data_IF_161362920766
#
_entry.id   IF_161362920766
#
_cell.length_a   1.000
_cell.length_b   1.000
_cell.length_c   1.000
_cell.angle_alpha   90.00
_cell.angle_beta   90.00
_cell.angle_gamma   90.00
#
_symmetry.space_group_name_H-M   'P 1'
#
loop_
_entity.id
_entity.type
_entity.pdbx_description
1 polymer ?
#
# COMPACT_ATOMS: atom_id res chain seq x y z
N UNK A 1 3.04 -5.77 23.41
CA UNK A 1 4.00 -6.89 23.34
C UNK A 1 4.78 -6.96 24.17
N UNK A 2 5.60 -8.60 24.22
CA UNK A 2 6.54 -8.89 24.96
C UNK A 2 7.98 -8.04 24.82
N UNK A 3 8.06 -7.84 23.50
CA UNK A 3 9.35 -6.95 22.73
C UNK A 3 8.66 -6.10 21.31
N UNK A 4 9.64 -4.96 21.25
CA UNK A 4 10.19 -5.02 19.68
C UNK A 4 11.01 -4.60 18.95
N UNK A 5 11.33 -5.34 18.01
CA UNK A 5 12.03 -5.41 17.37
C UNK A 5 12.08 -4.17 16.38
N UNK A 6 13.06 -3.87 15.87
CA UNK A 6 13.66 -2.77 15.02
C UNK A 6 14.66 -3.46 14.05
N UNK A 7 14.91 -3.84 13.22
CA UNK A 7 15.84 -4.35 12.17
C UNK A 7 16.37 -3.78 11.44
N UNK A 8 17.23 -3.44 11.09
CA UNK A 8 18.10 -2.58 10.22
C UNK A 8 18.99 -3.63 8.72
N UNK A 9 18.37 -4.90 8.88
CA UNK A 9 19.04 -5.82 7.45
C UNK A 9 18.15 -7.00 8.03
N UNK A 10 17.90 -7.19 6.74
CA UNK A 10 17.11 -8.79 6.12
C UNK A 10 17.52 -9.88 6.79
N UNK A 11 19.05 -9.94 7.71
CA UNK A 11 19.97 -10.91 8.15
C UNK A 11 18.83 -10.93 9.66
N UNK A 12 18.99 -9.85 10.21
CA UNK A 12 18.89 -9.45 11.12
C UNK A 12 16.95 -9.69 11.20
N UNK A 13 15.95 -9.64 10.60
CA UNK A 13 14.58 -9.95 10.05
C UNK A 13 14.58 -11.81 10.39
N UNK A 14 15.48 -12.06 9.37
CA UNK A 14 15.54 -14.05 9.74
C UNK A 14 15.83 -14.30 11.05
N UNK A 15 16.61 -13.86 11.73
CA UNK A 15 16.80 -14.12 13.25
C UNK A 15 15.91 -13.72 14.02
N UNK A 16 15.29 -12.75 14.03
CA UNK A 16 13.94 -12.19 14.59
C UNK A 16 13.23 -14.01 14.37
N UNK A 17 12.51 -13.72 12.76
CA UNK A 17 11.52 -15.17 13.00
C UNK A 17 11.58 -16.06 13.20
N UNK A 18 12.76 -16.58 13.02
CA UNK A 18 13.84 -17.88 13.47
C UNK A 18 13.61 -18.18 14.76
N UNK A 19 14.16 -16.91 15.79
CA UNK A 19 13.80 -17.41 17.16
C UNK A 19 12.67 -17.18 17.81
N UNK A 20 11.53 -16.60 17.30
CA UNK A 20 10.40 -16.08 17.25
C UNK A 20 9.71 -17.72 16.75
N UNK A 21 9.60 -18.36 16.21
CA UNK A 21 9.43 -19.38 15.60
C UNK A 21 9.71 -20.73 16.31
N UNK A 22 10.95 -20.82 16.72
CA UNK A 22 11.45 -21.79 17.77
C UNK A 22 10.77 -21.63 19.15
N UNK A 23 10.67 -20.75 19.13
CA UNK A 23 10.00 -20.39 21.10
C UNK A 23 8.60 -20.35 21.14
N UNK A 24 8.07 -20.43 19.94
CA UNK A 24 6.46 -20.49 19.27
C UNK A 24 5.98 -19.18 19.99
N UNK A 25 6.72 -17.87 20.00
CA UNK A 25 6.43 -16.54 20.28
C UNK A 25 5.50 -15.70 18.92
N UNK A 26 4.07 -15.65 19.11
CA UNK A 26 3.43 -15.01 17.87
C UNK A 26 4.29 -13.57 17.19
N UNK A 27 4.65 -13.40 16.14
CA UNK A 27 5.02 -12.27 15.38
C UNK A 27 4.09 -11.26 14.85
N UNK A 28 3.86 -9.90 15.02
CA UNK A 28 3.29 -9.06 14.43
C UNK A 28 3.90 -8.30 13.78
N UNK A 29 4.09 -8.22 12.16
CA UNK A 29 4.77 -7.30 11.03
C UNK A 29 4.04 -5.89 11.02
N UNK A 30 4.58 -5.08 11.37
CA UNK A 30 4.28 -3.56 11.67
C UNK A 30 4.89 -2.43 10.81
N UNK A 31 4.67 -1.98 9.85
CA UNK A 31 4.77 -0.56 8.97
C UNK A 31 4.56 0.79 10.10
N UNK A 32 3.53 1.53 9.62
CA UNK A 32 3.50 3.02 10.24
C UNK A 32 2.10 2.52 11.36
N UNK A 33 1.53 1.42 10.76
CA UNK A 33 0.48 1.55 12.06
C UNK A 33 -1.42 2.38 12.06
N UNK A 34 -1.21 2.78 10.31
CA UNK A 34 -2.25 3.24 10.09
C UNK A 34 -3.45 2.69 9.43
N UNK A 35 -3.31 0.91 9.43
CA UNK A 35 -4.41 0.33 9.41
C UNK A 35 -5.21 0.07 10.54
N UNK A 36 -6.59 0.29 10.20
CA UNK A 36 -8.08 -0.13 10.45
C UNK A 36 -8.42 -1.17 11.21
N UNK A 37 -7.63 -2.60 10.84
CA UNK A 37 -8.42 -3.79 10.73
C UNK A 37 -7.68 -4.70 12.07
N UNK A 38 -6.35 -3.84 12.90
CA UNK A 38 -6.05 -4.05 13.96
C UNK A 38 -5.08 -5.13 13.64
N UNK A 39 -4.76 -5.56 12.42
CA UNK A 39 -3.51 -6.48 12.33
C UNK A 39 -2.05 -5.88 12.60
N UNK A 40 -2.21 -4.73 12.76
CA UNK A 40 -0.89 -4.36 13.30
C UNK A 40 -0.83 -4.27 15.01
N UNK A 41 -1.58 -4.92 15.46
CA UNK A 41 -1.82 -4.67 16.91
C UNK A 41 -0.97 -6.06 17.24
N UNK A 42 -0.19 -5.79 18.03
CA UNK A 42 1.00 -7.25 18.40
C UNK A 42 -0.05 -7.75 19.89
N UNK A 43 -0.29 -8.86 20.06
CA UNK A 43 -0.43 -9.60 21.38
C UNK A 43 -0.07 -9.47 22.55
N UNK A 44 0.07 -8.95 23.47
CA UNK A 44 0.45 -9.14 24.68
C UNK A 44 1.64 -10.19 24.90
N UNK A 45 2.07 -11.49 24.34
CA UNK A 45 2.52 -12.71 24.38
C UNK A 45 3.28 -12.32 23.10
N UNK A 46 3.18 -11.73 22.49
CA UNK A 46 3.57 -11.18 20.89
C UNK A 46 5.31 -10.35 20.56
N UNK A 47 5.87 -10.43 19.95
CA UNK A 47 7.30 -9.96 19.30
C UNK A 47 6.09 -8.72 18.43
N UNK A 48 6.53 -7.50 18.34
CA UNK A 48 6.52 -6.59 17.20
C UNK A 48 7.60 -6.43 16.41
N UNK A 49 7.33 -6.55 15.56
CA UNK A 49 8.49 -6.35 14.32
C UNK A 49 8.38 -4.94 13.20
N UNK A 50 9.04 -4.24 14.11
CA UNK A 50 8.83 -2.64 13.99
C UNK A 50 9.70 -2.15 12.41
N UNK A 51 9.11 -2.65 11.02
CA UNK A 51 9.97 -2.58 9.55
C UNK A 51 10.57 -0.76 9.38
N UNK A 52 10.36 -0.10 10.65
CA UNK A 52 10.47 1.64 10.37
C UNK A 52 11.97 1.87 9.83
N UNK A 53 13.29 1.27 9.90
CA UNK A 53 14.21 1.19 9.88
C UNK A 53 14.68 0.85 8.53
N UNK A 54 13.80 -0.09 7.41
CA UNK A 54 13.87 -0.10 6.00
C UNK A 54 13.10 0.90 5.47
N UNK A 55 14.03 1.95 5.34
CA UNK A 55 13.03 2.87 4.63
C UNK A 55 13.92 3.54 3.52
N UNK A 56 14.64 3.11 2.61
CA UNK A 56 15.86 3.49 1.91
C UNK A 56 14.50 3.28 0.59
N UNK A 57 14.82 4.44 -0.11
CA UNK A 57 14.37 3.81 -1.94
C UNK A 57 15.92 3.64 -2.35
N UNK A 58 15.97 2.75 -2.94
CA UNK A 58 16.93 1.95 -3.61
C UNK A 58 17.39 1.76 -4.76
N UNK A 59 16.37 2.24 -5.41
CA UNK A 59 16.46 2.60 -7.01
C UNK A 59 14.96 2.96 -7.76
N UNK A 60 15.10 4.31 -8.59
CA UNK A 60 14.44 4.95 -9.27
C UNK A 60 14.86 4.60 -10.85
N UNK A 61 14.07 3.48 -11.76
CA UNK A 61 14.16 3.53 -13.20
C UNK A 61 13.19 3.98 -13.76
N UNK A 62 13.57 5.17 -14.49
CA UNK A 62 12.38 6.07 -15.23
C UNK A 62 12.73 5.22 -16.44
N UNK A 63 13.30 4.49 -17.25
CA UNK A 63 12.77 3.72 -18.61
C UNK A 63 11.71 2.29 -18.32
N UNK A 64 12.51 1.90 -17.34
CA UNK A 64 11.44 0.99 -16.62
C UNK A 64 10.16 1.59 -16.53
N UNK A 65 10.03 2.16 -15.75
CA UNK A 65 8.95 2.79 -14.58
C UNK A 65 8.59 2.35 -13.57
N UNK A 66 10.13 1.94 -12.83
CA UNK A 66 9.88 1.04 -11.61
C UNK A 66 11.10 1.95 -10.74
N UNK A 67 10.08 1.65 -9.15
CA UNK A 67 10.70 1.86 -8.12
C UNK A 67 11.02 0.89 -7.08
N UNK A 68 12.52 0.68 -6.57
CA UNK A 68 12.70 -0.37 -5.96
C UNK A 68 12.56 0.66 -4.83
N UNK A 69 12.28 -0.03 -3.74
CA UNK A 69 12.26 0.24 -1.89
C UNK A 69 11.71 -1.18 -1.05
N UNK A 70 12.44 -0.43 -0.19
CA UNK A 70 12.20 -0.88 1.03
C UNK A 70 10.61 -0.72 1.73
N UNK A 71 10.50 -1.68 2.54
CA UNK A 71 8.82 -1.28 3.20
C UNK A 71 8.31 -0.71 4.02
N UNK A 72 9.49 -0.02 4.61
CA UNK A 72 8.94 1.30 5.72
C UNK A 72 9.29 2.45 4.82
N UNK A 73 9.37 2.58 3.80
CA UNK A 73 9.50 3.51 2.69
C UNK A 73 8.01 4.47 2.88
N UNK A 74 8.06 5.78 3.19
CA UNK A 74 5.98 6.17 2.79
C UNK A 74 5.42 6.03 1.82
N UNK A 75 4.66 5.81 1.40
CA UNK A 75 3.98 5.81 -0.17
C UNK A 75 4.08 7.21 -0.87
N UNK A 76 4.13 8.16 -0.25
CA UNK A 76 3.97 9.53 -0.78
C UNK A 76 5.55 9.93 -1.55
N UNK A 77 6.46 9.35 -0.10
CA UNK A 77 8.06 9.42 -0.65
C UNK A 77 8.37 8.72 -2.21
N UNK A 78 7.75 7.58 -2.57
CA UNK A 78 7.62 7.33 -3.90
C UNK A 78 7.30 7.93 -4.86
N UNK A 79 6.24 8.46 -5.03
CA UNK A 79 6.24 9.54 -6.05
C UNK A 79 7.23 10.66 -5.94
N UNK A 80 7.31 11.29 -4.34
CA UNK A 80 7.78 12.80 -4.70
C UNK A 80 9.34 12.28 -5.49
N UNK A 81 10.04 10.88 -4.80
CA UNK A 81 11.44 10.38 -5.72
C UNK A 81 11.39 10.23 -6.74
N UNK A 82 9.49 9.79 -7.51
CA UNK A 82 10.25 9.98 -9.12
C UNK A 82 9.13 10.91 -9.59
N UNK A 83 8.99 11.76 -8.86
CA UNK A 83 8.60 13.43 -9.83
C UNK A 83 9.60 14.03 -10.69
N UNK A 84 10.98 14.11 -10.65
CA UNK A 84 11.86 14.45 -11.06
C UNK A 84 11.60 13.69 -12.71
N UNK A 85 11.45 12.73 -13.03
CA UNK A 85 11.26 11.69 -14.05
C UNK A 85 10.26 11.81 -14.43
N UNK A 86 9.08 12.81 -14.17
CA UNK A 86 7.64 13.04 -14.47
C UNK A 86 7.02 11.64 -14.47
N UNK A 87 6.89 10.56 -13.05
CA UNK A 87 6.50 9.60 -12.75
C UNK A 87 6.14 9.58 -11.39
N UNK A 88 4.90 8.99 -11.16
CA UNK A 88 4.36 9.06 -10.23
C UNK A 88 3.91 7.48 -9.47
N UNK A 89 3.92 7.14 -8.03
CA UNK A 89 3.17 5.72 -7.80
C UNK A 89 1.60 6.14 -7.47
N UNK A 90 0.82 5.52 -7.98
CA UNK A 90 -0.96 5.64 -8.37
C UNK A 90 -1.61 5.29 -7.02
N UNK A 91 -1.44 4.20 -6.41
CA UNK A 91 -1.83 3.85 -4.88
C UNK A 91 -1.84 5.17 -4.38
N UNK A 92 -2.96 5.81 -3.46
CA UNK A 92 -2.92 6.92 -3.08
C UNK A 92 -3.85 7.12 -1.61
N UNK A 93 -3.96 5.69 -0.63
CA UNK A 93 -4.71 5.79 0.53
C UNK A 93 -4.47 6.97 0.99
N UNK A 94 -6.00 7.39 1.81
CA UNK A 94 -6.25 8.37 2.89
C UNK A 94 -4.65 9.06 3.61
N UNK A 95 -3.97 7.79 4.33
CA UNK A 95 -2.70 7.92 4.60
C UNK A 95 -1.74 8.11 4.38
N UNK A 96 -1.35 8.45 3.30
CA UNK A 96 -0.44 8.45 2.00
C UNK A 96 1.20 8.95 2.55
N UNK A 97 0.62 10.47 3.19
CA UNK A 97 1.69 10.78 3.89
C UNK A 97 2.50 10.29 5.34
N UNK A 98 1.49 9.16 6.00
CA UNK A 98 1.74 8.26 7.00
C UNK A 98 2.26 6.89 6.99
N UNK A 99 1.47 6.53 5.95
CA UNK A 99 1.53 5.03 5.55
C UNK A 99 3.14 4.09 4.93
N UNK A 100 3.30 3.29 5.05
CA UNK A 100 4.06 2.71 4.49
C UNK A 100 4.30 1.60 3.36
N UNK A 101 4.87 1.41 2.31
CA UNK A 101 4.44 0.35 1.22
C UNK A 101 4.84 -0.84 1.90
N UNK A 102 5.25 -1.29 2.68
CA UNK A 102 5.04 -2.68 3.19
C UNK A 102 3.34 -2.62 3.70
N UNK A 103 3.14 -2.00 5.13
CA UNK A 103 2.19 -1.79 5.15
C UNK A 103 0.63 -1.88 3.90
N UNK A 104 0.75 -1.00 2.73
CA UNK A 104 0.17 -0.85 1.73
C UNK A 104 0.00 -2.59 0.95
N UNK A 105 0.77 -3.10 1.36
CA UNK A 105 1.20 -4.77 0.88
C UNK A 105 0.44 -5.60 1.88
N UNK A 106 0.80 -5.14 2.80
CA UNK A 106 -0.71 -6.34 3.82
C UNK A 106 -1.15 -5.68 3.48
N UNK A 107 -2.23 -4.26 3.46
CA UNK A 107 -3.42 -4.50 3.47
C UNK A 107 -4.40 -4.30 2.22
N UNK A 108 -3.35 -4.52 0.47
CA UNK A 108 -4.00 -4.59 -0.36
C UNK A 108 -4.24 -2.74 -0.70
N UNK A 109 -4.15 -1.85 0.18
CA UNK A 109 -4.45 -0.30 0.60
C UNK A 109 -4.37 -0.26 -1.38
N UNK A 110 -5.88 0.70 -1.17
CA UNK A 110 -6.30 1.30 -2.13
C UNK A 110 -6.65 3.25 -1.96
N UNK A 111 -7.04 3.74 -2.36
CA UNK A 111 -7.22 5.91 -2.79
C UNK A 111 -8.10 5.65 -3.36
N UNK A 112 -8.52 7.10 -3.87
CA UNK A 112 -9.14 8.08 -4.74
C UNK A 112 -9.62 7.56 -5.96
N UNK A 113 -7.70 7.09 -6.54
CA UNK A 113 -7.32 6.95 -7.80
C UNK A 113 -7.02 5.54 -8.14
N UNK A 114 -8.34 4.53 -7.05
CA UNK A 114 -8.36 3.15 -7.70
C UNK A 114 -9.20 2.38 -8.79
N UNK A 115 -10.25 3.24 -8.88
CA UNK A 115 -11.04 3.42 -9.99
C UNK A 115 -10.39 2.91 -11.15
N UNK A 116 -9.07 3.91 -11.53
CA UNK A 116 -8.23 4.36 -12.78
C UNK A 116 -7.14 3.42 -12.90
N UNK A 117 -6.24 3.29 -11.94
CA UNK A 117 -5.13 2.72 -11.48
C UNK A 117 -5.24 1.48 -10.74
N UNK A 118 -5.92 1.24 -10.12
CA UNK A 118 -6.16 -0.47 -9.95
C UNK A 118 -5.73 0.29 -7.75
N UNK A 119 -5.40 -1.04 -7.56
CA UNK A 119 -5.03 -1.37 -6.00
C UNK A 119 -3.35 -1.51 -5.99
N UNK A 120 -2.91 -1.61 -4.73
CA UNK A 120 -1.49 -1.50 -4.36
C UNK A 120 -1.42 -3.16 -5.32
N UNK A 121 -1.98 -4.39 -5.58
CA UNK A 121 -1.86 -5.38 -5.86
C UNK A 121 -1.50 -5.11 -7.77
N UNK A 122 -2.15 -4.14 -8.15
CA UNK A 122 -2.11 -3.75 -9.88
C UNK A 122 -0.13 -2.85 -10.17
N UNK A 123 0.07 -3.16 -8.86
CA UNK A 123 1.11 -1.39 -8.78
C UNK A 123 2.24 -2.26 -8.33
N UNK A 124 2.43 -3.32 -8.24
CA UNK A 124 3.98 -4.02 -7.32
C UNK A 124 3.82 -4.89 -8.33
N UNK A 125 5.21 -5.35 -8.75
CA UNK A 125 6.00 -6.14 -9.50
C UNK A 125 6.79 -7.17 -8.92
N UNK A 126 7.21 -6.97 -7.94
CA UNK A 126 7.79 -8.15 -7.08
C UNK A 126 8.37 -7.30 -5.47
N UNK A 127 8.39 -8.66 -4.72
CA UNK A 127 8.42 -8.54 -3.64
C UNK A 127 9.68 -9.56 -3.17
N UNK A 128 10.39 -9.03 -2.38
CA UNK A 128 11.32 -10.37 -1.41
C UNK A 128 10.96 -10.09 0.08
N UNK A 129 10.94 -11.12 0.70
CA UNK A 129 10.22 -11.40 1.87
C UNK A 129 11.04 -12.53 2.85
N UNK A 130 10.92 -12.29 4.27
CA UNK A 130 11.15 -13.43 5.08
C UNK A 130 10.13 -13.71 5.36
N UNK A 131 10.39 -15.79 5.35
CA UNK A 131 8.98 -16.57 6.50
C UNK A 131 9.09 -16.55 7.62
N UNK A 132 8.74 -17.37 8.36
CA UNK A 132 8.31 -17.53 9.88
C UNK A 132 9.85 -18.47 10.12
N UNK A 133 10.57 -19.34 9.01
CA UNK A 133 11.21 -20.32 8.84
C UNK A 133 12.49 -19.20 8.81
N UNK A 134 12.65 -18.48 8.94
CA UNK A 134 13.68 -17.88 7.88
C UNK A 134 14.17 -17.87 6.88
N UNK A 135 13.13 -18.32 5.75
CA UNK A 135 13.42 -18.88 4.23
C UNK A 135 13.80 -17.13 3.85
N UNK A 136 14.54 -17.00 2.47
CA UNK A 136 13.69 -15.61 2.06
C UNK A 136 13.15 -16.84 0.53
N UNK A 137 12.15 -15.75 0.17
CA UNK A 137 11.42 -15.92 -1.16
C UNK A 137 11.52 -14.53 -2.03
N UNK A 138 11.32 -14.83 -3.09
CA UNK A 138 10.95 -13.66 -4.55
C UNK A 138 10.00 -14.46 -5.14
N UNK A 139 9.10 -13.21 -4.96
CA UNK A 139 7.52 -13.33 -5.88
C UNK A 139 7.77 -12.13 -7.20
N UNK A 140 7.08 -12.79 -8.30
CA UNK A 140 6.83 -11.64 -9.52
C UNK A 140 8.48 -11.02 -10.07
N UNK A 141 8.48 -10.63 -10.60
CA UNK A 141 9.57 -9.73 -11.42
C UNK A 141 9.88 -8.28 -11.79
N UNK A 142 10.78 -8.08 -12.35
CA UNK A 142 10.99 -6.62 -12.61
C UNK A 142 10.23 -6.09 -13.91
N UNK A 143 9.00 -7.10 -14.61
CA UNK A 143 8.78 -6.50 -15.60
C UNK A 143 7.18 -7.35 -15.52
N UNK A 144 6.07 -7.34 -16.12
CA UNK A 144 5.03 -7.64 -15.74
C UNK A 144 4.66 -9.26 -16.12
N UNK A 145 5.37 -10.03 -16.74
CA UNK A 145 5.62 -11.49 -16.64
C UNK A 145 6.67 -12.11 -15.69
N UNK A 146 6.23 -13.13 -14.78
CA UNK A 146 7.24 -13.66 -14.09
C UNK A 146 6.98 -14.84 -14.29
N UNK A 147 7.95 -15.82 -14.59
CA UNK A 147 7.47 -17.52 -15.01
C UNK A 147 6.82 -18.39 -13.47
N UNK A 148 5.89 -19.35 -13.89
CA UNK A 148 5.16 -20.28 -12.93
C UNK A 148 4.24 -19.46 -12.83
N UNK A 149 3.63 -20.01 -11.36
CA UNK A 149 2.26 -19.50 -10.82
C UNK A 149 2.21 -18.14 -10.49
N UNK A 150 1.49 -17.52 -10.49
CA UNK A 150 1.17 -15.81 -9.66
C UNK A 150 0.71 -16.26 -8.58
N UNK A 151 1.80 -16.06 -7.38
CA UNK A 151 1.40 -16.16 -6.07
C UNK A 151 1.80 -14.71 -5.49
N UNK A 152 2.08 -13.69 -5.92
CA UNK A 152 2.39 -12.16 -5.48
C UNK A 152 0.79 -12.05 -5.41
N UNK A 153 -0.21 -11.85 -5.67
CA UNK A 153 -1.79 -11.34 -5.22
C UNK A 153 -1.60 -12.27 -3.96
N UNK A 154 -1.49 -13.37 -3.83
CA UNK A 154 -1.73 -14.07 -2.52
C UNK A 154 -1.25 -12.93 -1.27
N UNK A 155 0.13 -12.95 -1.47
CA UNK A 155 1.20 -12.25 0.12
C UNK A 155 0.51 -10.85 -0.14
N UNK A 156 0.07 -10.19 -1.02
CA UNK A 156 -0.81 -8.69 -1.10
C UNK A 156 -2.10 -8.88 -0.36
N UNK A 157 -2.30 -8.36 0.52
CA UNK A 157 -3.61 -7.94 1.16
C UNK A 157 -3.48 -9.33 2.29
N UNK A 158 -2.16 -10.17 2.28
CA UNK A 158 -2.22 -11.33 3.97
C UNK A 158 -1.97 -10.53 4.96
N UNK A 159 -2.04 -9.23 5.24
CA UNK A 159 -2.11 -9.08 6.82
C UNK A 159 -0.70 -9.20 7.27
N UNK A 160 0.42 -9.41 6.47
CA UNK A 160 1.46 -10.12 7.10
C UNK A 160 1.90 -11.18 7.54
N UNK A 161 0.81 -12.25 7.55
CA UNK A 161 0.22 -13.69 7.94
C UNK A 161 1.43 -14.47 6.84
N UNK A 162 1.84 -13.90 5.82
CA UNK A 162 2.57 -15.01 5.23
C UNK A 162 4.22 -14.54 5.75
N UNK A 163 4.63 -13.64 5.52
CA UNK A 163 6.38 -13.62 5.51
C UNK A 163 6.22 -11.74 5.70
N UNK A 164 7.54 -11.54 6.46
CA UNK A 164 8.14 -10.33 6.50
C UNK A 164 8.62 -9.90 5.19
N UNK A 165 8.09 -8.66 4.64
CA UNK A 165 8.37 -7.63 3.16
C UNK A 165 9.75 -7.55 3.91
N UNK A 166 10.85 -7.36 2.78
CA UNK A 166 12.19 -6.58 2.80
C UNK A 166 12.40 -6.08 1.63
N UNK A 167 11.93 -6.54 0.41
CA UNK A 167 12.34 -5.22 -0.35
C UNK A 167 11.05 -5.50 -1.82
N UNK A 168 10.68 -4.35 -2.19
CA UNK A 168 9.47 -4.10 -2.90
C UNK A 168 9.86 -3.42 -4.49
N UNK A 169 9.64 -4.52 -5.54
CA UNK A 169 9.29 -3.40 -6.95
C UNK A 169 8.20 -2.73 -7.76
N UNK A 170 8.23 -1.75 -7.39
CA UNK A 170 6.50 -0.77 -7.53
C UNK A 170 6.71 -0.54 -9.54
N UNK A 171 5.72 -0.64 -9.70
CA UNK A 171 5.30 0.01 -11.28
C UNK A 171 5.07 1.77 -10.74
N UNK A 172 5.93 2.29 -11.79
CA UNK A 172 5.59 3.66 -11.83
C UNK A 172 4.61 3.98 -13.25
N UNK A 173 4.27 5.45 -12.95
CA UNK A 173 2.90 5.66 -13.87
C UNK A 173 3.47 7.30 -14.48
N UNK A 174 3.14 7.82 -15.70
CA UNK A 174 3.47 9.21 -16.40
C UNK A 174 2.56 9.89 -15.60
N UNK A 175 3.10 10.96 -14.58
CA UNK A 175 2.41 11.92 -14.28
C UNK A 175 0.88 12.48 -15.35
N UNK A 176 -0.12 12.46 -15.22
CA UNK A 176 -1.20 13.25 -15.95
C UNK A 176 -0.70 14.90 -15.86
N UNK A 177 -0.63 15.28 -17.17
CA UNK A 177 -0.74 16.81 -17.63
C UNK A 177 -1.36 17.85 -16.92
N UNK A 178 -2.94 17.25 -16.25
CA UNK A 178 -3.48 18.00 -16.10
C UNK A 178 -5.14 17.07 -15.56
N UNK A 179 -5.68 17.80 -14.94
CA UNK A 179 -6.64 16.82 -14.16
C UNK A 179 -7.25 18.18 -13.88
N UNK A 180 -8.66 17.79 -14.30
CA UNK A 180 -10.20 18.70 -14.23
C UNK A 180 -11.07 17.71 -13.03
N UNK A 181 -11.87 18.83 -12.24
CA UNK A 181 -12.80 18.15 -11.40
C UNK A 181 -14.15 19.04 -11.20
N UNK A 182 -15.10 17.66 -11.75
CA UNK A 182 -16.91 17.97 -11.83
C UNK A 182 -17.23 17.98 -10.32
N UNK A 183 -17.75 19.16 -10.28
CA UNK A 183 -18.52 18.77 -8.92
C UNK A 183 -20.18 18.69 -8.99
N UNK A 184 -21.61 17.38 -8.65
CA UNK A 184 -22.32 18.18 -8.68
C UNK A 184 -23.31 17.84 -7.35
N UNK A 185 -24.58 18.25 -7.25
CA UNK A 185 -25.12 18.17 -6.21
C UNK A 185 -26.31 17.46 -6.45
N UNK A 186 -26.83 16.27 -5.85
CA UNK A 186 -28.05 15.74 -6.01
C UNK A 186 -29.03 15.66 -5.07
N UNK A 187 -30.35 15.75 -4.94
CA UNK A 187 -31.45 16.01 -4.33
C UNK A 187 -31.15 14.26 -3.11
N UNK A 188 -31.07 13.43 -3.83
CA UNK A 188 -31.13 12.19 -2.86
C UNK A 188 -29.99 10.97 -3.31
N UNK A 189 -29.23 10.28 -2.38
CA UNK A 189 -28.07 9.66 -2.77
C UNK A 189 -28.73 8.60 -3.67
N UNK A 190 -29.64 8.36 -4.64
CA UNK A 190 -30.02 7.14 -5.20
C UNK A 190 -29.41 8.23 -6.25
N UNK A 191 -30.17 9.17 -6.91
CA UNK A 191 -29.75 10.09 -8.20
C UNK A 191 -28.24 10.21 -8.11
N UNK A 192 -27.32 10.29 -6.83
CA UNK A 192 -25.88 10.12 -7.21
C UNK A 192 -25.39 9.14 -7.24
N UNK A 193 -26.06 7.99 -6.99
CA UNK A 193 -25.42 6.15 -7.48
C UNK A 193 -25.86 6.73 -9.13
N UNK A 194 -26.92 6.79 -9.18
CA UNK A 194 -27.41 6.59 -10.83
C UNK A 194 -26.01 7.24 -11.98
N UNK A 195 -26.22 8.56 -11.11
CA UNK A 195 -24.57 8.79 -11.92
C UNK A 195 -23.70 8.38 -12.22
N UNK A 196 -23.02 7.71 -10.74
CA UNK A 196 -22.02 7.16 -11.02
C UNK A 196 -22.17 6.15 -11.92
N UNK A 197 -23.31 5.41 -11.89
CA UNK A 197 -23.49 4.03 -13.17
C UNK A 197 -23.57 4.32 -14.24
N UNK A 198 -24.05 5.15 -14.65
CA UNK A 198 -24.22 6.03 -16.33
C UNK A 198 -23.13 6.55 -16.60
N UNK A 199 -22.16 7.14 -15.76
CA UNK A 199 -20.76 7.29 -16.29
C UNK A 199 -20.29 6.29 -16.45
N UNK A 200 -20.44 5.28 -15.56
CA UNK A 200 -19.16 3.71 -16.02
C UNK A 200 -19.87 3.13 -17.11
N UNK A 201 -20.91 3.06 -17.43
CA UNK A 201 -21.79 2.44 -18.50
C UNK A 201 -21.86 3.35 -19.66
N UNK A 202 -21.42 4.49 -19.81
CA UNK A 202 -20.85 5.04 -21.10
C UNK A 202 -19.40 5.13 -21.44
N UNK A 203 -18.74 4.18 -20.69
CA UNK A 203 -17.42 3.61 -21.03
C UNK A 203 -16.39 4.61 -20.33
N UNK A 204 -17.05 5.69 -19.57
CA UNK A 204 -16.12 6.73 -19.03
C UNK A 204 -15.12 6.49 -17.71
N UNK A 205 -14.47 6.12 -17.52
CA UNK A 205 -13.15 5.86 -16.80
C UNK A 205 -12.86 6.99 -15.46
N UNK A 206 -13.13 7.85 -14.80
CA UNK A 206 -12.87 8.98 -14.44
C UNK A 206 -11.60 8.52 -13.21
N UNK A 207 -10.61 9.37 -13.15
CA UNK A 207 -9.10 9.26 -12.27
C UNK A 207 -10.19 9.15 -10.67
N UNK A 208 -10.84 9.32 -10.14
CA UNK A 208 -11.38 9.66 -8.66
C UNK A 208 -13.11 9.50 -9.40
N UNK A 209 -14.13 8.90 -8.52
CA UNK A 209 -15.02 9.03 -8.12
C UNK A 209 -15.32 9.55 -6.79
N UNK A 210 -15.70 10.19 -5.94
CA UNK A 210 -15.94 10.95 -4.02
C UNK A 210 -17.45 11.27 -4.62
N UNK A 211 -17.84 10.87 -3.15
CA UNK A 211 -19.57 11.02 -3.23
C UNK A 211 -19.59 11.01 -1.52
N UNK A 212 -20.14 12.28 -0.78
CA UNK A 212 -20.35 12.38 0.02
C UNK A 212 -22.30 12.90 0.75
N UNK A 213 -22.44 12.17 1.36
CA UNK A 213 -23.88 12.32 1.54
C UNK A 213 -24.31 13.71 2.68
N UNK A 214 -25.55 14.19 2.97
CA UNK A 214 -25.58 15.70 3.63
C UNK A 214 -25.46 15.57 4.63
N UNK A 215 -25.13 14.47 5.40
CA UNK A 215 -25.01 14.51 6.77
C UNK A 215 -23.24 15.06 7.01
N UNK A 216 -22.83 14.02 6.38
CA UNK A 216 -21.51 14.49 5.96
C UNK A 216 -20.92 15.55 5.83
N UNK A 217 -21.74 15.93 4.57
CA UNK A 217 -21.35 17.56 4.02
C UNK A 217 -21.43 18.29 5.19
N UNK A 218 -22.71 18.41 5.72
CA UNK A 218 -23.28 19.26 7.14
C UNK A 218 -22.04 19.42 8.30
N UNK A 219 -21.78 18.24 8.62
CA UNK A 219 -20.66 17.85 9.69
C UNK A 219 -19.33 18.79 9.09
N UNK A 220 -18.76 18.66 7.76
CA UNK A 220 -17.56 19.20 7.28
C UNK A 220 -17.74 20.71 7.43
N UNK A 221 -18.76 21.03 6.78
CA UNK A 221 -19.17 22.51 6.76
C UNK A 221 -19.13 23.47 8.62
N UNK A 222 -19.77 22.50 9.09
CA UNK A 222 -19.65 23.13 10.59
C UNK A 222 -18.21 22.99 11.57
N UNK A 223 -17.62 21.97 10.83
CA UNK A 223 -16.31 21.87 11.81
C UNK A 223 -15.24 22.76 10.67
N UNK A 224 -15.57 23.12 9.40
CA UNK A 224 -14.02 24.01 8.72
C UNK A 224 -14.90 25.41 9.14
N UNK A 225 -16.49 25.97 9.54
CA UNK A 225 -16.96 26.78 9.51
C UNK A 225 -17.23 28.22 8.17
N UNK A 226 -17.44 26.80 7.14
CA UNK A 226 -17.23 27.42 5.59
C UNK A 226 -18.75 27.90 5.35
#
# INVERSE_FOLDING_TARGET
PLAVALPETEAQVQAVLQTCSGLGIPVTVRGAGTGLTGSGTATPDGLLLAMARFNRILKIDPQARTATVEPGVRNQAVSDAAAPYGLFYAPDPSSQLACTIGGNIAQNAGGLHCLKYGLTTHNVLKIRAVLMDGGIIELGGEAYDAPGLDLLPLFIGSEGMFAAVTEVVLKLLPKPQTAQVIQASFADMGKAGRAVADIIAEGIIPAGLEMMDGASTRAVDDYLHA
#
